data_IF_654897059471
#
_entry.id   IF_654897059471
#
_cell.length_a   1.000
_cell.length_b   1.000
_cell.length_c   1.000
_cell.angle_alpha   90.00
_cell.angle_beta   90.00
_cell.angle_gamma   90.00
#
_symmetry.space_group_name_H-M   'P 1'
#
loop_
_entity.id
_entity.type
_entity.pdbx_description
1 polymer ?
#
# COMPACT_ATOMS: atom_id res chain seq x y z
N UNK A 1 -11.71 -17.29 6.09
CA UNK A 1 -10.72 -16.81 4.18
C UNK A 1 -9.57 -16.07 5.19
N UNK A 2 -8.29 -16.57 4.74
CA UNK A 2 -7.34 -15.54 4.97
C UNK A 2 -7.42 -14.30 4.43
N UNK A 3 -7.21 -13.41 5.25
CA UNK A 3 -6.64 -12.14 4.15
C UNK A 3 -6.32 -11.71 3.31
N UNK A 4 -6.63 -11.04 1.78
CA UNK A 4 -5.77 -11.31 0.66
C UNK A 4 -6.21 -9.81 0.11
N UNK A 5 -5.39 -9.31 -0.32
CA UNK A 5 -5.01 -7.94 -1.08
C UNK A 5 -5.03 -8.23 -2.21
N UNK A 6 -6.07 -7.81 -3.63
CA UNK A 6 -5.69 -8.13 -5.11
C UNK A 6 -5.20 -6.49 -5.37
N UNK A 7 -3.88 -6.81 -6.38
CA UNK A 7 -3.84 -5.66 -7.10
C UNK A 7 -4.36 -5.60 -8.55
N UNK A 8 -5.32 -5.05 -9.29
CA UNK A 8 -6.16 -5.80 -10.86
C UNK A 8 -4.73 -4.01 -11.43
N UNK A 9 -4.32 -4.53 -12.73
CA UNK A 9 -3.84 -3.13 -13.61
C UNK A 9 -4.74 -3.74 -14.95
N UNK A 10 -5.81 -2.76 -15.17
CA UNK A 10 -6.38 -3.17 -16.20
C UNK A 10 -5.26 -2.07 -17.40
N UNK A 11 -4.70 -2.65 -18.16
CA UNK A 11 -3.75 -1.82 -19.11
C UNK A 11 -4.70 -2.21 -21.10
N UNK A 12 -3.94 -1.30 -21.47
CA UNK A 12 -4.60 -1.44 -22.87
C UNK A 12 -4.39 -2.43 -23.25
N UNK A 13 -5.18 -3.03 -24.46
CA UNK A 13 -5.14 -4.03 -25.18
C UNK A 13 -3.81 -3.90 -25.98
N UNK A 14 -3.90 -3.25 -26.70
CA UNK A 14 -2.39 -3.03 -27.73
C UNK A 14 -1.15 -2.02 -26.96
N UNK A 15 -0.92 -2.37 -26.22
CA UNK A 15 0.14 -1.66 -24.82
C UNK A 15 1.28 -2.13 -25.58
N UNK A 16 2.16 -1.44 -26.26
CA UNK A 16 3.68 -1.11 -26.89
C UNK A 16 4.57 -1.54 -25.76
N UNK A 17 5.24 -2.72 -25.33
CA UNK A 17 6.14 -2.55 -24.06
C UNK A 17 5.05 -3.35 -23.38
N UNK A 18 4.70 -4.64 -23.47
CA UNK A 18 4.24 -5.44 -22.25
C UNK A 18 4.95 -5.33 -20.90
N UNK A 19 5.94 -5.79 -20.90
CA UNK A 19 7.35 -5.98 -19.80
C UNK A 19 6.61 -5.23 -19.19
N UNK A 20 6.52 -3.80 -18.88
CA UNK A 20 6.25 -2.21 -18.13
C UNK A 20 4.92 -2.77 -17.61
N UNK A 21 4.29 -3.45 -17.92
CA UNK A 21 2.83 -3.81 -16.81
C UNK A 21 3.43 -4.50 -15.95
N UNK A 22 3.91 -5.70 -16.13
CA UNK A 22 4.67 -6.70 -15.27
C UNK A 22 5.56 -5.59 -14.59
N UNK A 23 6.23 -5.27 -14.80
CA UNK A 23 7.42 -4.26 -14.10
C UNK A 23 6.39 -2.96 -13.04
N UNK A 24 5.43 -2.11 -13.79
CA UNK A 24 4.25 -1.66 -12.79
C UNK A 24 3.75 -2.63 -11.53
N UNK A 25 2.99 -3.96 -11.96
CA UNK A 25 2.81 -4.98 -11.08
C UNK A 25 4.11 -5.13 -10.03
N UNK A 26 5.21 -5.54 -10.36
CA UNK A 26 6.19 -5.44 -9.11
C UNK A 26 6.60 -4.31 -9.03
N UNK A 27 6.32 -3.43 -8.78
CA UNK A 27 6.56 -2.03 -8.54
C UNK A 27 5.59 -1.93 -6.99
N UNK A 28 4.17 -2.35 -7.63
CA UNK A 28 3.07 -2.05 -6.42
C UNK A 28 3.38 -2.99 -5.43
N UNK A 29 3.68 -4.30 -5.75
CA UNK A 29 4.06 -5.30 -5.27
C UNK A 29 5.12 -5.00 -3.73
N UNK A 30 5.89 -4.52 -4.08
CA UNK A 30 7.13 -4.41 -3.53
C UNK A 30 6.89 -2.82 -2.36
N UNK A 31 6.01 -1.55 -3.07
CA UNK A 31 5.41 -0.62 -2.58
C UNK A 31 4.80 -1.31 -1.30
N UNK A 32 3.71 -2.00 -1.74
CA UNK A 32 2.63 -2.25 -0.61
C UNK A 32 3.59 -3.42 0.66
N UNK A 33 4.64 -4.31 0.36
CA UNK A 33 5.42 -4.66 1.21
C UNK A 33 6.02 -3.94 2.26
N UNK A 34 6.67 -3.49 1.56
CA UNK A 34 7.73 -2.20 2.19
C UNK A 34 6.40 -1.34 3.35
N UNK A 35 5.25 -0.81 2.84
CA UNK A 35 3.90 -0.02 3.58
C UNK A 35 4.01 -1.21 5.07
N UNK A 36 3.56 -2.45 4.58
CA UNK A 36 3.28 -3.41 5.35
C UNK A 36 4.67 -3.14 6.74
N UNK A 37 5.28 -3.54 5.90
CA UNK A 37 6.36 -3.51 6.99
C UNK A 37 6.86 -2.49 8.00
N UNK A 38 6.35 -0.74 7.31
CA UNK A 38 6.27 0.40 8.20
C UNK A 38 5.09 0.18 9.52
N UNK A 39 3.66 -0.23 9.21
CA UNK A 39 2.81 -0.51 9.68
C UNK A 39 3.07 -1.88 10.95
N UNK A 40 3.80 -3.15 10.79
CA UNK A 40 4.40 -3.99 11.91
C UNK A 40 5.69 -3.12 12.36
N UNK A 41 6.31 -2.47 11.85
CA UNK A 41 7.16 -2.23 12.90
C UNK A 41 6.45 -0.63 14.16
N UNK A 42 5.88 -0.08 13.34
CA UNK A 42 4.68 1.20 14.11
C UNK A 42 4.08 0.38 15.54
N UNK A 43 3.92 -0.70 15.67
CA UNK A 43 2.95 -1.51 16.90
C UNK A 43 4.65 -2.55 17.46
N UNK A 44 5.59 -2.45 17.19
CA UNK A 44 6.87 -3.00 18.07
C UNK A 44 6.79 -4.57 17.45
N UNK A 45 5.99 -4.82 16.20
CA UNK A 45 6.18 -6.49 15.98
C UNK A 45 7.27 -6.53 14.58
N UNK A 46 8.09 -7.30 15.37
CA UNK A 46 9.16 -7.86 14.22
C UNK A 46 8.43 -9.29 13.61
N UNK A 47 8.08 -8.44 12.38
CA UNK A 47 7.18 -9.63 11.28
C UNK A 47 7.95 -8.84 10.02
N UNK A 48 9.24 -10.06 9.36
CA UNK A 48 9.04 -9.52 8.01
C UNK A 48 7.71 -10.11 7.03
N UNK A 49 7.21 -8.92 6.75
CA UNK A 49 6.40 -8.43 5.68
C UNK A 49 6.52 -9.46 4.39
N UNK A 50 5.87 -11.15 4.01
CA UNK A 50 6.17 -11.36 3.06
C UNK A 50 4.94 -11.65 2.29
N UNK A 51 4.95 -11.38 0.90
CA UNK A 51 3.59 -12.03 0.42
C UNK A 51 3.84 -13.02 -0.97
N UNK A 52 2.85 -13.65 -0.85
CA UNK A 52 2.75 -14.81 -1.57
C UNK A 52 2.04 -14.53 -3.16
N UNK A 53 2.25 -14.86 -4.02
CA UNK A 53 1.41 -14.71 -5.08
C UNK A 53 0.35 -16.38 -4.87
N UNK A 54 -0.61 -15.61 -5.00
CA UNK A 54 -1.66 -16.26 -5.09
C UNK A 54 -2.47 -17.39 -6.47
N UNK A 55 -2.81 -16.27 -7.30
CA UNK A 55 -3.49 -16.71 -8.66
C UNK A 55 -3.02 -14.95 -9.44
N UNK A 56 -3.00 -15.39 -10.52
CA UNK A 56 -2.61 -14.48 -12.15
C UNK A 56 -3.97 -15.10 -12.90
N UNK A 57 -4.91 -13.51 -13.41
CA UNK A 57 -6.20 -13.88 -14.00
C UNK A 57 -5.91 -13.24 -15.24
N UNK A 58 -6.16 -13.36 -16.39
CA UNK A 58 -6.25 -13.14 -18.01
C UNK A 58 -7.43 -11.97 -18.32
N UNK A 59 -6.37 -10.76 -18.71
CA UNK A 59 -7.62 -9.76 -19.44
C UNK A 59 -7.25 -8.41 -18.80
N UNK A 60 -6.72 -8.58 -17.55
CA UNK A 60 -6.06 -7.68 -16.54
C UNK A 60 -4.81 -8.02 -16.00
N UNK A 61 -4.00 -7.67 -15.92
CA UNK A 61 -2.31 -8.57 -14.89
C UNK A 61 -3.39 -8.03 -13.53
N UNK A 62 -4.28 -9.01 -12.98
CA UNK A 62 -4.39 -9.10 -11.19
C UNK A 62 -3.83 -10.30 -10.85
N UNK A 63 -2.96 -9.69 -9.44
CA UNK A 63 -2.03 -10.33 -8.24
C UNK A 63 -3.15 -10.32 -7.28
N UNK A 64 -2.88 -11.35 -6.62
CA UNK A 64 -3.75 -11.79 -5.28
C UNK A 64 -2.83 -12.27 -4.54
N UNK A 65 -2.30 -11.11 -3.31
CA UNK A 65 -1.41 -11.06 -2.26
C UNK A 65 -2.36 -11.72 -1.01
N UNK A 66 -1.54 -12.53 -0.71
CA UNK A 66 -1.98 -12.85 1.40
C UNK A 66 -0.25 -13.06 1.96
N UNK A 67 -0.56 -12.64 3.33
CA UNK A 67 0.82 -13.02 4.06
C UNK A 67 0.80 -14.13 4.12
N UNK A 68 1.88 -14.67 4.54
CA UNK A 68 2.53 -16.52 4.41
C UNK A 68 1.87 -17.17 5.84
N UNK A 69 1.09 -17.78 5.61
CA UNK A 69 0.71 -18.78 6.67
C UNK A 69 1.59 -18.55 7.68
N UNK A 70 1.26 -18.40 8.88
CA UNK A 70 2.05 -18.94 10.35
C UNK A 70 3.33 -17.20 10.37
N UNK A 71 3.12 -16.29 8.94
CA UNK A 71 4.61 -15.48 9.86
C UNK A 71 3.83 -14.31 10.50
N UNK A 72 2.43 -14.13 10.62
CA UNK A 72 1.58 -12.93 11.40
C UNK A 72 0.49 -13.42 11.48
N UNK A 73 0.00 -13.27 13.13
CA UNK A 73 -1.40 -13.53 13.91
C UNK A 73 -1.96 -13.08 12.45
N UNK A 74 -3.80 -13.61 12.35
CA UNK A 74 -4.66 -13.39 11.61
C UNK A 74 -5.24 -12.02 12.09
N UNK A 75 -5.51 -11.96 12.88
CA UNK A 75 -6.08 -10.72 13.62
C UNK A 75 -5.24 -9.22 13.30
N UNK A 76 -3.52 -9.92 13.20
CA UNK A 76 -3.31 -8.59 12.95
C UNK A 76 -3.16 -8.67 11.84
N UNK A 77 -3.00 -9.27 10.42
CA UNK A 77 -3.21 -8.91 9.29
C UNK A 77 -4.15 -8.47 9.00
N UNK A 78 -5.48 -8.52 9.45
CA UNK A 78 -6.49 -7.70 9.38
C UNK A 78 -6.65 -6.50 9.76
N UNK A 79 -5.70 -6.81 10.85
CA UNK A 79 -5.66 -4.69 10.84
C UNK A 79 -4.82 -4.07 9.97
N UNK A 80 -3.83 -4.76 9.72
CA UNK A 80 -2.28 -3.92 8.57
C UNK A 80 -3.64 -3.55 7.60
N UNK A 81 -3.89 -5.00 6.94
CA UNK A 81 -4.87 -4.65 5.55
C UNK A 81 -6.35 -3.81 5.43
N UNK A 82 -6.76 -3.41 6.40
CA UNK A 82 -7.45 -2.23 6.64
C UNK A 82 -7.15 -1.22 6.89
N UNK A 83 -6.09 -0.66 8.01
CA UNK A 83 -6.11 0.29 7.85
C UNK A 83 -5.23 0.87 6.42
N UNK A 84 -4.31 -0.37 5.99
CA UNK A 84 -3.67 0.09 4.69
C UNK A 84 -4.93 0.83 3.30
N UNK A 85 -6.19 -0.08 3.46
CA UNK A 85 -7.30 0.18 3.03
C UNK A 85 -7.48 1.64 2.79
N UNK A 86 -7.72 1.94 4.11
CA UNK A 86 -8.07 3.37 4.33
C UNK A 86 -7.09 4.42 4.89
N UNK A 87 -6.00 4.07 4.47
CA UNK A 87 -4.73 4.76 3.80
C UNK A 87 -5.67 5.59 2.26
N UNK A 88 -5.37 4.27 1.52
CA UNK A 88 -5.33 4.24 -0.30
C UNK A 88 -6.53 4.73 -0.74
N UNK A 89 -7.71 4.87 0.26
CA UNK A 89 -8.60 5.68 -0.11
C UNK A 89 -8.66 6.99 -0.02
N UNK A 90 -7.59 7.55 1.44
CA UNK A 90 -7.22 9.07 1.45
C UNK A 90 -6.71 9.38 0.17
N UNK A 91 -5.19 8.76 0.00
CA UNK A 91 -4.75 8.93 -1.48
C UNK A 91 -5.52 8.79 -2.97
N UNK A 92 -6.53 8.77 -2.72
CA UNK A 92 -7.79 8.56 -4.42
C UNK A 92 -7.85 9.95 -4.30
N UNK A 93 -8.15 10.63 -3.23
CA UNK A 93 -8.66 11.86 -3.51
C UNK A 93 -7.62 13.14 -3.67
N UNK A 94 -6.15 13.09 -3.22
CA UNK A 94 -5.31 14.03 -3.10
C UNK A 94 -4.56 13.64 -4.34
N UNK A 95 -3.77 14.69 -4.91
CA UNK A 95 -3.01 14.78 -6.06
C UNK A 95 -1.62 14.58 -6.06
N UNK A 96 -1.24 15.48 -4.81
CA UNK A 96 0.41 15.25 -4.37
C UNK A 96 0.73 15.04 -2.98
N UNK A 97 1.90 14.77 -2.43
CA UNK A 97 2.47 14.92 -1.13
C UNK A 97 3.84 15.57 -1.33
N UNK A 98 4.21 16.56 -0.44
CA UNK A 98 5.33 17.47 -1.29
C UNK A 98 5.93 17.21 -0.12
N UNK A 99 5.54 17.88 1.42
CA UNK A 99 6.15 18.14 2.72
C UNK A 99 5.90 17.62 3.67
N UNK A 100 6.94 17.72 4.66
CA UNK A 100 6.65 16.83 6.06
C UNK A 100 5.65 16.65 6.81
N UNK A 101 4.91 17.66 6.47
CA UNK A 101 3.55 17.94 7.27
C UNK A 101 2.42 17.13 6.74
N UNK A 102 3.19 17.19 5.47
CA UNK A 102 1.21 16.16 4.90
C UNK A 102 1.76 14.88 5.47
N UNK A 103 3.02 14.16 5.25
CA UNK A 103 3.35 13.14 5.80
C UNK A 103 2.88 12.77 6.67
N UNK A 104 3.07 13.73 8.28
CA UNK A 104 2.42 13.74 9.16
C UNK A 104 1.38 13.45 9.36
N UNK A 105 0.65 14.45 8.82
CA UNK A 105 -0.93 14.04 8.55
C UNK A 105 -0.81 12.98 8.04
N UNK A 106 -0.69 12.09 6.87
CA UNK A 106 -1.41 10.89 6.37
C UNK A 106 -0.75 9.82 8.03
N UNK A 107 0.66 9.81 8.77
CA UNK A 107 1.15 8.79 9.12
C UNK A 107 0.17 9.24 10.36
N UNK A 108 -0.58 10.32 11.25
CA UNK A 108 -1.67 10.38 12.26
C UNK A 108 -3.12 9.71 11.82
N UNK A 109 -3.25 9.93 10.48
CA UNK A 109 -4.62 9.43 10.16
C UNK A 109 -4.75 7.63 10.00
N UNK A 110 -2.73 7.02 9.38
CA UNK A 110 -2.67 6.14 9.95
C UNK A 110 -2.62 5.06 11.14
N UNK A 111 -1.96 5.97 11.90
CA UNK A 111 -2.10 5.27 13.42
C UNK A 111 -3.35 5.47 13.87
N UNK A 112 -4.41 6.69 13.52
CA UNK A 112 -5.66 6.35 14.19
C UNK A 112 -6.65 5.47 14.08
N UNK A 113 -6.43 5.04 12.76
CA UNK A 113 -7.13 3.68 11.84
C UNK A 113 -6.03 2.69 12.22
N UNK A 114 -5.28 2.44 12.31
CA UNK A 114 -4.31 1.39 13.16
C UNK A 114 -4.94 0.63 14.66
N UNK A 115 -5.04 2.34 15.47
CA UNK A 115 -5.54 1.84 16.81
C UNK A 115 -7.10 1.55 16.86
N UNK A 116 -7.68 2.08 15.55
CA UNK A 116 -9.12 1.73 15.73
C UNK A 116 -9.58 -0.19 15.46
N UNK A 117 -8.40 -0.59 14.66
CA UNK A 117 -8.26 -1.81 14.36
C UNK A 117 -7.36 -2.83 14.69
N UNK A 118 -6.84 -2.71 15.56
CA UNK A 118 -5.88 -3.01 16.59
C UNK A 118 -6.29 -4.25 17.87
N UNK A 119 -6.03 -4.98 18.57
CA UNK A 119 -6.64 -5.75 19.67
C UNK A 119 -6.20 -4.91 20.68
N UNK A 120 -6.86 -4.54 22.05
CA UNK A 120 -6.66 -3.56 22.91
C UNK A 120 -5.12 -3.85 24.08
N UNK A 121 -4.22 -5.25 23.16
CA UNK A 121 -3.81 -5.45 24.39
C UNK A 121 -2.45 -5.17 23.51
N UNK A 122 -2.46 -4.36 22.28
CA UNK A 122 -1.58 -4.17 21.65
C UNK A 122 -0.77 -2.64 21.93
N UNK A 123 0.74 -2.31 21.96
CA UNK A 123 1.28 -0.95 22.09
C UNK A 123 0.27 -0.06 21.36
N UNK A 124 0.40 1.34 21.49
CA UNK A 124 -0.11 2.35 20.94
C UNK A 124 0.54 2.59 19.22
N UNK A 125 -0.05 2.64 18.01
CA UNK A 125 0.46 3.15 17.00
C UNK A 125 1.92 3.63 16.76
N UNK A 126 3.00 3.58 16.30
CA UNK A 126 3.68 4.84 15.95
C UNK A 126 4.22 4.77 14.81
N UNK A 127 4.30 5.28 13.75
CA UNK A 127 4.73 4.77 12.10
C UNK A 127 5.68 6.06 12.48
N UNK A 128 6.59 4.98 11.49
CA UNK A 128 8.10 6.26 11.46
C UNK A 128 7.35 7.12 9.76
N UNK A 129 7.63 8.46 10.52
CA UNK A 129 7.26 9.24 8.91
C UNK A 129 7.99 9.08 7.80
N UNK A 130 9.30 8.68 8.46
CA UNK A 130 10.76 8.24 6.90
C UNK A 130 10.50 7.51 6.29
N UNK A 131 10.22 6.30 7.35
CA UNK A 131 10.00 5.04 6.50
C UNK A 131 8.46 5.08 5.92
N UNK A 132 7.46 5.61 6.00
CA UNK A 132 6.21 6.21 5.29
C UNK A 132 6.80 6.87 4.12
N UNK A 133 7.36 8.06 4.47
CA UNK A 133 7.57 8.67 3.10
C UNK A 133 8.26 7.63 2.18
N UNK A 134 8.74 6.95 2.18
CA UNK A 134 9.70 5.72 1.29
C UNK A 134 8.90 4.68 0.48
N UNK A 135 8.11 4.87 1.70
CA UNK A 135 6.90 3.81 0.75
C UNK A 135 6.15 4.43 -0.13
N UNK A 136 5.66 5.46 0.23
CA UNK A 136 5.33 6.48 -0.50
C UNK A 136 5.15 6.87 -2.08
N UNK A 137 7.19 7.35 -1.57
CA UNK A 137 8.04 7.58 -3.05
C UNK A 137 7.61 5.99 -3.79
N UNK A 138 7.88 4.99 -3.18
CA UNK A 138 7.56 3.44 -4.34
C UNK A 138 6.27 3.47 -4.90
N UNK A 139 5.00 4.08 -4.09
CA UNK A 139 3.90 4.06 -4.88
C UNK A 139 4.19 4.81 -5.91
N UNK A 140 4.40 6.16 -5.82
CA UNK A 140 4.67 7.17 -6.49
C UNK A 140 5.12 6.91 -7.95
N UNK A 141 6.48 6.11 -8.08
CA UNK A 141 7.30 5.67 -8.71
C UNK A 141 6.23 4.55 -9.77
N UNK A 142 5.90 3.16 -9.00
CA UNK A 142 4.43 2.40 -9.32
C UNK A 142 3.14 3.10 -10.90
N UNK A 143 3.16 4.31 -9.85
CA UNK A 143 2.26 4.96 -10.44
C UNK A 143 2.55 5.52 -11.94
N UNK A 144 4.05 6.13 -11.92
CA UNK A 144 4.51 6.20 -13.09
C UNK A 144 5.12 5.36 -14.33
N UNK A 145 4.73 4.37 -13.94
CA UNK A 145 4.39 3.18 -15.32
C UNK A 145 3.27 3.07 -15.60
N UNK A 146 2.39 3.67 -15.09
CA UNK A 146 0.53 3.14 -15.78
C UNK A 146 0.65 4.77 -16.85
N UNK A 147 0.19 3.88 -18.20
CA UNK A 147 -0.53 4.73 -19.64
C UNK A 147 -1.73 5.80 -19.13
N UNK A 148 -2.13 6.94 -19.85
CA UNK A 148 -3.10 7.04 -19.81
C UNK A 148 -4.18 6.41 -20.29
N UNK A 149 -5.24 6.45 -19.64
CA UNK A 149 -6.32 5.45 -19.70
C UNK A 149 -6.12 3.95 -19.25
N UNK A 150 -4.80 3.68 -18.58
CA UNK A 150 -5.14 2.39 -18.06
C UNK A 150 -5.70 3.05 -16.38
N UNK A 151 -6.00 1.73 -15.66
CA UNK A 151 -6.50 2.15 -14.06
C UNK A 151 -5.84 0.55 -13.26
N UNK A 152 -5.76 1.22 -11.98
CA UNK A 152 -5.32 0.66 -10.91
C UNK A 152 -6.62 -0.06 -10.10
N UNK A 153 -6.44 -1.06 -9.27
CA UNK A 153 -7.88 -1.35 -9.17
C UNK A 153 -7.45 -2.47 -7.82
N UNK A 154 -7.25 -1.54 -6.62
CA UNK A 154 -7.27 -2.44 -5.18
C UNK A 154 -8.38 -2.81 -4.41
N UNK A 155 -8.27 -3.97 -4.12
CA UNK A 155 -9.44 -4.85 -3.42
C UNK A 155 -9.18 -5.73 -2.61
N UNK A 156 -9.36 -5.28 -1.14
CA UNK A 156 -9.35 -6.24 -0.19
C UNK A 156 -10.48 -7.12 0.10
N UNK A 157 -9.87 -8.09 0.71
CA UNK A 157 -11.49 -9.39 1.42
C UNK A 157 -11.63 -8.62 2.86
N UNK A 158 -10.86 -8.21 3.45
CA UNK A 158 -10.89 -8.07 4.68
C UNK A 158 -12.47 -7.19 5.23
N UNK A 159 -12.68 -6.64 4.23
CA UNK A 159 -14.27 -5.13 4.55
C UNK A 159 -14.63 -5.38 3.73
N UNK A 160 -15.40 -6.47 3.08
CA UNK A 160 -16.72 -6.95 2.54
C UNK A 160 -16.39 -6.62 0.92
N UNK A 161 -15.30 -7.12 0.31
CA UNK A 161 -14.89 -6.88 -0.84
C UNK A 161 -14.94 -5.48 -1.37
N UNK A 162 -14.56 -4.70 -0.62
CA UNK A 162 -14.52 -3.37 -1.36
C UNK A 162 -13.36 -3.13 -2.00
N UNK A 163 -13.41 -2.81 -3.41
CA UNK A 163 -12.82 -2.57 -4.39
C UNK A 163 -12.57 -0.73 -4.38
N UNK A 164 -11.62 -0.12 -4.43
CA UNK A 164 -11.57 0.89 -5.20
C UNK A 164 -10.60 1.19 -6.15
N UNK A 165 -10.82 2.57 -7.07
CA UNK A 165 -10.02 2.82 -7.94
C UNK A 165 -8.72 3.50 -7.38
N UNK A 166 -7.87 3.30 -7.60
CA UNK A 166 -6.51 4.13 -7.11
C UNK A 166 -6.31 4.87 -7.97
N UNK A 167 -5.57 6.65 -7.70
CA UNK A 167 -5.28 7.25 -7.73
C UNK A 167 -3.93 7.82 -8.39
N UNK A 168 -4.00 6.52 -10.16
CA UNK A 168 -3.08 6.36 -11.00
C UNK A 168 -2.61 7.65 -10.73
N UNK A 169 -2.65 9.42 -10.92
CA UNK A 169 -2.31 10.29 -10.82
C UNK A 169 -1.50 11.09 -10.17
N UNK A 170 -2.09 10.50 -9.01
CA UNK A 170 -1.14 10.75 -7.41
C UNK A 170 0.23 10.86 -7.53
N UNK A 171 1.52 11.63 -7.11
CA UNK A 171 2.50 11.47 -6.84
C UNK A 171 3.12 12.02 -5.28
N UNK A 172 4.44 11.52 -5.41
CA UNK A 172 4.72 11.84 -4.10
C UNK A 172 6.27 12.56 -4.50
N UNK A 173 5.92 14.24 -4.11
CA UNK A 173 7.07 14.75 -4.80
C UNK A 173 8.01 15.38 -3.80
N UNK A 174 7.59 15.14 -2.15
CA UNK A 174 8.42 14.67 -1.17
C UNK A 174 10.24 14.29 -1.28
N UNK A 175 10.58 14.62 -0.66
CA UNK A 175 12.31 13.52 -0.49
C UNK A 175 12.42 12.81 1.08
N UNK A 176 12.11 12.10 0.52
CA UNK A 176 12.36 11.44 2.03
C UNK A 176 13.33 11.13 2.52
N UNK A 177 14.72 11.35 2.14
CA UNK A 177 16.39 11.24 2.88
C UNK A 177 16.67 12.86 3.09
N UNK A 178 15.99 13.94 2.73
CA UNK A 178 15.83 15.24 3.12
C UNK A 178 14.42 16.14 3.51
N UNK A 179 13.63 15.95 4.08
CA UNK A 179 12.34 16.25 4.51
C UNK A 179 12.51 15.87 6.02
N UNK A 180 13.10 15.55 6.63
CA UNK A 180 12.93 14.49 8.07
C UNK A 180 14.68 15.08 8.42
N UNK A 181 15.34 16.09 7.96
CA UNK A 181 16.92 16.34 9.01
C UNK A 181 16.56 17.45 10.57
N UNK A 182 15.39 17.74 10.28
CA UNK A 182 15.30 18.39 10.96
C UNK A 182 15.40 20.28 10.48
N UNK A 183 14.34 21.33 11.25
CA UNK A 183 14.72 22.60 11.32
C UNK A 183 15.80 23.25 12.67
#
# INVERSE_FOLDING_TARGET
MNPELSIKIDYLKDRHNPEEVFEAMALYINAYRDFGQVLSNSIGIKADFNFQLNEIKSGSILSKLSVIPGKIDEILANAFYNSGDELFRELTDIETTDTEEQVETLAVNLETALAKNLPQQIADPNIDRQNLSFALEKFSTANQKIKPNESVIITSNSNNNQNFKFNTKWRFGGKPREMFLGS
#
